data_IF_433694124241
#
_entry.id   IF_433694124241
#
_cell.length_a   1.000
_cell.length_b   1.000
_cell.length_c   1.000
_cell.angle_alpha   90.00
_cell.angle_beta   90.00
_cell.angle_gamma   90.00
#
_symmetry.space_group_name_H-M   'P 1'
#
loop_
_entity.id
_entity.type
_entity.pdbx_description
1 polymer ?
#
# COMPACT_ATOMS: atom_id res chain seq x y z
N UNK A 1 38.23 4.59 -12.39
CA UNK A 1 37.02 4.20 -11.66
C UNK A 1 36.00 5.28 -12.42
N UNK A 2 35.02 4.51 -13.11
CA UNK A 2 33.53 5.32 -13.95
C UNK A 2 32.78 5.76 -12.78
N UNK A 3 32.35 6.76 -13.06
CA UNK A 3 31.41 7.59 -12.31
C UNK A 3 29.94 7.11 -13.07
N UNK A 4 30.06 7.06 -13.88
CA UNK A 4 28.97 6.01 -15.18
C UNK A 4 28.25 4.76 -14.53
N UNK A 5 29.25 3.69 -13.72
CA UNK A 5 28.64 2.75 -12.18
C UNK A 5 27.81 3.05 -11.79
N UNK A 6 28.53 3.98 -10.90
CA UNK A 6 27.41 4.52 -9.38
C UNK A 6 26.20 4.93 -9.95
N UNK A 7 25.89 5.59 -11.29
CA UNK A 7 24.61 6.27 -11.84
C UNK A 7 23.40 4.71 -11.74
N UNK A 8 24.09 4.32 -12.61
CA UNK A 8 23.14 2.71 -12.68
C UNK A 8 22.63 2.13 -11.70
N UNK A 9 23.24 1.77 -10.83
CA UNK A 9 22.83 0.93 -9.71
C UNK A 9 21.95 2.34 -8.76
N UNK A 10 22.26 3.51 -8.54
CA UNK A 10 21.75 4.31 -8.00
C UNK A 10 19.87 4.46 -8.89
N UNK A 11 20.10 4.42 -10.01
CA UNK A 11 18.40 4.00 -10.93
C UNK A 11 18.13 2.94 -10.80
N UNK A 12 18.90 2.00 -10.54
CA UNK A 12 17.88 0.56 -10.55
C UNK A 12 17.60 0.23 -9.24
N UNK A 13 18.21 0.92 -8.24
CA UNK A 13 17.97 0.91 -6.84
C UNK A 13 16.38 1.34 -6.53
N UNK A 14 16.66 2.79 -7.35
CA UNK A 14 15.19 3.75 -6.99
C UNK A 14 13.77 3.00 -7.62
N UNK A 15 14.52 2.79 -9.15
CA UNK A 15 13.35 1.70 -10.00
C UNK A 15 12.67 0.75 -9.34
N UNK A 16 13.46 -0.18 -8.60
CA UNK A 16 12.93 -1.50 -7.93
C UNK A 16 12.24 -1.02 -6.88
N UNK A 17 12.38 0.05 -5.43
CA UNK A 17 11.65 0.43 -4.82
C UNK A 17 10.22 0.99 -5.19
N UNK A 18 10.20 1.85 -6.06
CA UNK A 18 8.97 2.26 -6.76
C UNK A 18 8.10 0.65 -7.28
N UNK A 19 8.65 -0.01 -8.03
CA UNK A 19 8.00 -1.11 -8.12
C UNK A 19 7.53 -1.62 -6.80
N UNK A 20 8.22 -1.98 -5.74
CA UNK A 20 7.70 -2.40 -4.73
C UNK A 20 6.88 -1.75 -3.93
N UNK A 21 6.67 -0.32 -4.11
CA UNK A 21 5.64 0.53 -4.11
C UNK A 21 4.24 0.09 -4.44
N UNK A 22 4.24 -0.13 -5.83
CA UNK A 22 3.34 -0.03 -6.65
C UNK A 22 2.79 -1.53 -6.33
N UNK A 23 3.55 -2.11 -6.21
CA UNK A 23 3.04 -3.67 -5.54
C UNK A 23 1.77 -3.56 -4.63
N UNK A 24 2.73 -2.96 -3.87
CA UNK A 24 2.21 -2.95 -2.03
C UNK A 24 0.56 -1.80 -2.66
N UNK A 25 0.86 -0.42 -3.16
CA UNK A 25 -0.18 0.05 -3.30
C UNK A 25 -1.50 -0.92 -3.69
N UNK A 26 -0.94 -1.85 -5.30
CA UNK A 26 -1.95 -2.00 -5.88
C UNK A 26 -2.88 -3.45 -4.71
N UNK A 27 -1.95 -3.64 -3.71
CA UNK A 27 -2.62 -5.01 -3.06
C UNK A 27 -3.14 -4.57 -2.09
N UNK A 28 -2.90 -3.01 -1.21
CA UNK A 28 -3.63 -2.71 -0.85
C UNK A 28 -4.95 -2.02 -1.33
N UNK A 29 -5.27 -1.61 -2.64
CA UNK A 29 -6.33 -1.25 -2.77
C UNK A 29 -7.20 -3.24 -3.11
N UNK A 30 -6.46 -3.94 -3.21
CA UNK A 30 -7.63 -5.21 -3.34
C UNK A 30 -7.62 -5.50 -2.31
N UNK A 31 -7.23 -5.25 -1.01
CA UNK A 31 -7.81 -5.36 -0.21
C UNK A 31 -8.44 -4.53 0.51
N UNK A 32 -8.87 -3.63 0.58
CA UNK A 32 -9.86 -2.73 0.64
C UNK A 32 -11.08 -3.32 -0.03
N UNK A 33 -11.45 -3.10 -1.85
CA UNK A 33 -11.79 -3.74 -2.24
C UNK A 33 -12.66 -4.81 -1.73
N UNK A 34 -11.71 -6.25 -1.24
CA UNK A 34 -12.42 -7.28 -0.68
C UNK A 34 -13.07 -7.04 0.55
N UNK A 35 -12.22 -6.06 1.75
CA UNK A 35 -12.90 -5.38 2.93
C UNK A 35 -14.46 -4.66 2.98
N UNK A 36 -14.19 -3.88 1.94
CA UNK A 36 -15.57 -3.41 1.36
C UNK A 36 -16.73 -4.25 0.76
N UNK A 37 -16.31 -5.43 0.25
CA UNK A 37 -17.31 -6.08 -0.64
C UNK A 37 -18.08 -7.08 0.28
N UNK A 38 -16.50 -7.62 1.33
CA UNK A 38 -17.34 -8.84 2.22
C UNK A 38 -18.29 -7.58 3.17
N UNK A 39 -17.98 -6.18 3.55
CA UNK A 39 -18.93 -5.69 4.75
C UNK A 39 -20.38 -5.32 4.14
N UNK A 40 -20.31 -5.28 2.39
CA UNK A 40 -22.06 -5.08 1.94
C UNK A 40 -22.13 -6.45 1.99
N UNK A 41 -21.43 -7.59 1.81
CA UNK A 41 -22.04 -9.05 2.10
C UNK A 41 -22.80 -9.39 3.45
N UNK A 42 -21.90 -8.18 4.29
CA UNK A 42 -22.66 -8.73 5.82
C UNK A 42 -21.62 -9.31 6.60
N UNK A 43 -20.44 -9.92 5.71
CA UNK A 43 -19.46 -10.78 6.34
C UNK A 43 -18.15 -10.18 7.37
N UNK A 44 -17.87 -10.98 8.15
CA UNK A 44 -16.98 -10.50 8.89
C UNK A 44 -15.80 -10.48 7.76
N UNK A 45 -15.44 -9.34 8.25
CA UNK A 45 -14.06 -8.33 7.64
C UNK A 45 -12.69 -8.11 8.67
N UNK A 46 -11.42 -8.09 7.96
CA UNK A 46 -10.84 -7.13 8.77
C UNK A 46 -9.83 -6.30 8.18
N UNK A 47 -9.63 -5.34 8.74
CA UNK A 47 -8.48 -4.12 8.35
C UNK A 47 -7.00 -4.84 8.35
N UNK A 48 -6.88 -5.85 9.26
CA UNK A 48 -5.09 -5.82 9.74
C UNK A 48 -4.69 -6.11 8.36
N UNK A 49 -4.85 -6.75 7.08
CA UNK A 49 -4.54 -6.87 5.73
C UNK A 49 -4.00 -5.59 5.11
N UNK A 50 -5.28 -5.20 5.13
CA UNK A 50 -4.70 -3.24 4.46
C UNK A 50 -3.80 -2.84 5.48
N UNK A 51 -3.66 -2.83 6.85
CA UNK A 51 -3.04 -2.28 7.89
C UNK A 51 -1.50 -3.08 7.58
N UNK A 52 -1.20 -4.19 7.40
CA UNK A 52 -0.28 -4.75 7.16
C UNK A 52 0.26 -4.82 5.98
N UNK A 53 0.03 -4.04 4.83
CA UNK A 53 0.11 -3.93 3.89
C UNK A 53 1.17 -2.54 3.35
N UNK A 54 -0.34 -1.53 4.64
CA UNK A 54 0.26 -0.10 4.65
C UNK A 54 1.51 -0.42 5.81
N UNK A 55 1.75 -0.64 6.79
CA UNK A 55 3.20 -0.74 7.45
C UNK A 55 4.13 -1.27 6.48
N UNK A 56 4.33 -2.02 5.38
CA UNK A 56 4.99 -2.23 4.82
C UNK A 56 5.63 -1.11 3.79
N UNK A 57 4.30 -0.34 3.35
CA UNK A 57 4.91 0.89 2.16
C UNK A 57 5.59 1.88 3.40
N UNK A 58 4.93 2.01 4.62
CA UNK A 58 5.10 2.58 5.70
C UNK A 58 7.04 2.52 5.76
N UNK A 59 7.16 1.57 6.11
CA UNK A 59 8.48 1.11 5.83
C UNK A 59 9.35 0.85 5.19
N UNK A 60 9.32 0.91 3.74
CA UNK A 60 9.80 1.53 2.98
C UNK A 60 10.10 2.97 2.41
N UNK A 61 8.64 3.85 2.60
CA UNK A 61 9.23 5.32 3.23
C UNK A 61 9.83 5.78 3.86
N UNK A 62 10.38 5.04 5.16
CA UNK A 62 11.79 5.51 5.91
C UNK A 62 12.83 6.00 5.02
N UNK A 63 12.81 5.22 3.77
CA UNK A 63 13.84 5.41 3.18
C UNK A 63 13.81 6.99 2.08
N UNK A 64 12.92 7.61 2.48
CA UNK A 64 12.63 8.24 1.67
C UNK A 64 11.87 9.33 0.65
N UNK A 65 12.02 7.69 -0.49
CA UNK A 65 11.69 8.58 -2.09
C UNK A 65 10.33 8.51 -1.99
N UNK A 66 9.09 7.71 -0.97
CA UNK A 66 8.08 6.99 -0.93
C UNK A 66 7.21 7.47 -0.12
N UNK A 67 6.13 8.29 -0.49
CA UNK A 67 5.07 8.81 1.10
C UNK A 67 4.65 7.69 1.92
N UNK A 68 4.60 8.40 3.06
CA UNK A 68 3.48 7.75 4.39
C UNK A 68 2.37 7.12 3.68
N UNK A 69 1.46 6.12 3.81
CA UNK A 69 0.35 6.15 4.01
C UNK A 69 -0.55 5.76 5.49
N UNK A 70 -1.79 5.97 5.73
CA UNK A 70 -2.80 6.40 7.17
C UNK A 70 -2.95 4.89 6.71
N UNK A 71 -3.05 4.30 8.07
CA UNK A 71 -4.02 3.07 8.51
C UNK A 71 -5.14 3.23 8.46
N UNK A 72 -5.66 1.82 8.12
CA UNK A 72 -7.38 1.67 7.54
C UNK A 72 -7.84 1.30 8.70
N UNK A 73 -9.01 1.99 9.21
CA UNK A 73 -9.83 1.30 10.54
C UNK A 73 -10.98 0.49 9.80
N UNK A 74 -11.62 -0.24 10.65
CA UNK A 74 -13.03 -1.04 10.11
C UNK A 74 -13.93 0.04 9.65
N UNK A 75 -14.32 1.54 11.06
CA UNK A 75 -15.06 1.84 10.65
C UNK A 75 -14.64 3.00 8.98
N UNK A 76 -13.87 2.97 8.87
CA UNK A 76 -13.47 3.43 7.55
C UNK A 76 -13.85 2.80 6.26
N UNK A 77 -13.54 1.48 6.22
CA UNK A 77 -14.07 0.84 5.81
C UNK A 77 -15.71 0.84 5.25
N UNK A 78 -16.32 0.54 6.87
CA UNK A 78 -17.77 0.98 6.58
C UNK A 78 -18.29 1.82 6.38
N UNK A 79 -18.12 2.71 6.61
CA UNK A 79 -18.38 4.41 6.02
C UNK A 79 -17.88 5.00 4.61
N UNK A 80 -16.99 4.00 4.22
CA UNK A 80 -16.73 3.95 2.29
C UNK A 80 -17.33 2.96 1.98
N UNK A 81 -18.06 1.72 2.41
CA UNK A 81 -19.15 0.98 1.73
C UNK A 81 -20.25 1.33 1.52
N UNK A 82 -21.01 2.03 2.71
CA UNK A 82 -21.74 2.65 3.09
C UNK A 82 -22.26 4.13 2.32
N UNK A 83 -21.24 4.68 1.90
CA UNK A 83 -21.66 6.16 1.05
C UNK A 83 -21.33 5.57 -0.74
N UNK A 84 -20.86 4.68 -1.18
CA UNK A 84 -20.89 4.36 -2.47
C UNK A 84 -21.89 3.44 -2.89
N UNK A 85 -23.41 3.40 -2.20
CA UNK A 85 -24.46 3.10 -2.50
C UNK A 85 -25.43 3.85 -2.95
#
# INVERSE_FOLDING_TARGET
>A
MSVHKAITEHVNKQNKKINDFLSLDQLRETYIEEAVTLCREGKPFTTEKINMVTNQINDLAKQGIIPTRKLVSVEMVREYALINE
#
